data_IF_263486911936
#
_entry.id   IF_263486911936
#
_cell.length_a   1.000
_cell.length_b   1.000
_cell.length_c   1.000
_cell.angle_alpha   90.00
_cell.angle_beta   90.00
_cell.angle_gamma   90.00
#
_symmetry.space_group_name_H-M   'P 1'
#
loop_
_entity.id
_entity.type
_entity.pdbx_description
1 polymer ?
#
# COMPACT_ATOMS: atom_id res chain seq x y z
N UNK A 1 4.27 7.69 -30.05
CA UNK A 1 5.66 7.62 -30.14
C UNK A 1 6.19 8.48 -28.90
N UNK A 2 6.10 8.19 -27.30
CA UNK A 2 6.25 8.77 -26.06
C UNK A 2 7.68 7.87 -25.90
N UNK A 3 8.65 8.24 -26.23
CA UNK A 3 9.75 7.02 -25.57
C UNK A 3 10.10 8.00 -24.12
N UNK A 4 11.18 7.21 -23.64
CA UNK A 4 11.36 7.23 -21.87
C UNK A 4 12.11 8.78 -22.09
N UNK A 5 12.69 9.68 -22.98
CA UNK A 5 13.16 11.04 -22.73
C UNK A 5 11.65 12.11 -22.64
N UNK A 6 10.90 11.75 -22.96
CA UNK A 6 9.70 12.55 -22.24
C UNK A 6 9.64 12.41 -20.95
N UNK A 7 9.99 11.06 -20.15
CA UNK A 7 9.42 10.95 -18.68
C UNK A 7 10.51 11.64 -17.90
N UNK A 8 11.40 11.48 -18.49
CA UNK A 8 13.13 12.03 -17.65
C UNK A 8 12.47 13.54 -17.87
N UNK A 9 12.11 14.24 -18.30
CA UNK A 9 12.14 15.74 -18.48
C UNK A 9 11.29 16.20 -17.90
N UNK A 10 9.67 15.32 -17.41
CA UNK A 10 8.71 15.44 -16.74
C UNK A 10 9.24 15.26 -15.16
N UNK A 11 9.78 14.13 -15.11
CA UNK A 11 10.44 13.85 -13.81
C UNK A 11 11.63 15.02 -13.25
N UNK A 12 12.55 15.60 -14.09
CA UNK A 12 13.21 17.12 -14.10
C UNK A 12 12.51 18.32 -13.85
N UNK A 13 11.47 18.29 -14.13
CA UNK A 13 10.54 19.53 -14.42
C UNK A 13 9.87 19.53 -12.97
N UNK A 14 9.53 18.17 -12.67
CA UNK A 14 8.81 18.10 -11.46
C UNK A 14 9.50 18.33 -10.31
N UNK A 15 10.71 17.95 -10.45
CA UNK A 15 11.77 18.01 -9.15
C UNK A 15 11.83 19.04 -8.82
N UNK A 16 11.83 20.38 -10.02
CA UNK A 16 12.05 21.48 -9.59
C UNK A 16 11.34 22.88 -9.04
N UNK A 17 10.40 22.25 -9.48
CA UNK A 17 9.21 23.17 -9.21
C UNK A 17 7.97 22.91 -8.26
N UNK A 18 8.37 21.80 -7.68
CA UNK A 18 7.17 21.56 -6.26
C UNK A 18 7.99 21.29 -4.79
N UNK A 19 7.68 21.84 -3.36
CA UNK A 19 8.42 21.52 -2.79
C UNK A 19 7.81 20.07 -2.16
N UNK A 20 8.84 18.93 -1.92
CA UNK A 20 8.27 17.75 -1.78
C UNK A 20 8.91 16.68 -3.10
N UNK A 21 10.61 16.99 -3.63
CA UNK A 21 11.03 16.22 -4.38
C UNK A 21 10.70 14.32 -4.32
N UNK A 22 10.79 13.68 -3.05
CA UNK A 22 10.38 12.59 -3.12
C UNK A 22 9.40 12.08 -2.88
N UNK A 23 8.15 12.95 -3.22
CA UNK A 23 6.45 12.91 -3.34
C UNK A 23 6.55 12.44 -5.40
N UNK A 24 7.27 13.56 -5.61
CA UNK A 24 7.29 14.13 -7.18
C UNK A 24 7.46 12.79 -8.17
N UNK A 25 9.05 12.51 -7.25
CA UNK A 25 9.75 11.80 -8.10
C UNK A 25 8.84 10.26 -7.49
N UNK A 26 8.27 9.75 -6.87
CA UNK A 26 7.44 8.66 -6.71
C UNK A 26 6.22 8.13 -7.16
N UNK A 27 5.28 9.44 -7.25
CA UNK A 27 4.62 10.02 -8.00
C UNK A 27 4.97 9.49 -9.61
N UNK A 28 6.11 9.91 -10.11
CA UNK A 28 5.93 9.61 -11.67
C UNK A 28 6.60 8.28 -11.66
N UNK A 29 7.07 7.48 -10.73
CA UNK A 29 7.67 6.37 -10.98
C UNK A 29 6.44 5.68 -11.03
N UNK A 30 5.41 5.92 -10.59
CA UNK A 30 4.07 5.24 -9.97
C UNK A 30 3.53 5.14 -11.52
N UNK A 31 3.33 6.92 -12.41
CA UNK A 31 2.65 7.08 -13.30
C UNK A 31 3.21 5.88 -14.39
N UNK A 32 4.58 6.30 -14.35
CA UNK A 32 5.37 4.87 -15.55
C UNK A 32 4.75 3.40 -15.50
N UNK A 33 4.99 3.13 -13.96
CA UNK A 33 4.42 1.50 -14.18
C UNK A 33 2.97 1.33 -14.35
N UNK A 34 2.00 2.29 -14.22
CA UNK A 34 0.72 2.30 -14.59
C UNK A 34 0.62 2.12 -16.20
N UNK A 35 1.35 3.28 -16.56
CA UNK A 35 1.09 3.32 -18.22
C UNK A 35 2.00 2.29 -18.94
N UNK A 36 2.78 1.33 -18.73
CA UNK A 36 3.48 0.38 -19.48
C UNK A 36 2.90 -0.76 -19.22
N UNK A 37 1.94 -0.85 -17.90
CA UNK A 37 1.25 -2.25 -17.96
C UNK A 37 2.08 -3.23 -17.85
N UNK A 38 3.78 -3.43 -18.36
CA UNK A 38 4.11 -4.40 -17.61
C UNK A 38 4.06 -5.46 -16.57
N UNK A 39 3.47 -5.18 -15.68
CA UNK A 39 3.03 -6.35 -14.15
C UNK A 39 1.36 -5.98 -14.15
N UNK A 40 1.10 -7.18 -14.06
CA UNK A 40 -0.67 -7.37 -13.59
C UNK A 40 -0.92 -6.66 -12.21
N UNK A 41 0.29 -6.52 -11.41
CA UNK A 41 -0.43 -6.02 -10.25
C UNK A 41 1.01 -5.40 -9.87
N UNK A 42 0.88 -4.61 -9.09
CA UNK A 42 2.36 -3.52 -8.08
C UNK A 42 1.82 -3.41 -7.15
N UNK A 43 2.57 -3.67 -6.17
CA UNK A 43 2.66 -3.73 -4.63
C UNK A 43 3.40 -2.60 -4.34
N UNK A 44 3.04 -1.00 -3.13
CA UNK A 44 3.63 -0.48 -3.15
C UNK A 44 4.33 -0.07 -1.85
N UNK A 45 5.33 -0.13 -0.96
CA UNK A 45 5.31 -0.41 0.34
C UNK A 45 5.92 1.42 0.64
N UNK A 46 5.23 2.29 1.27
CA UNK A 46 4.89 3.27 1.72
C UNK A 46 5.58 3.74 2.57
N UNK A 47 6.37 4.92 2.60
CA UNK A 47 7.02 5.48 3.88
C UNK A 47 5.65 5.45 5.08
N UNK A 48 5.93 6.07 6.24
CA UNK A 48 4.78 6.30 7.20
C UNK A 48 3.87 6.94 7.23
N UNK A 49 2.68 6.71 7.84
CA UNK A 49 1.56 7.14 7.18
C UNK A 49 1.42 8.50 6.73
N UNK A 50 1.86 9.35 7.95
CA UNK A 50 2.17 11.31 7.12
C UNK A 50 2.50 11.83 6.05
N UNK A 51 3.57 10.56 5.14
CA UNK A 51 4.13 11.09 3.89
C UNK A 51 3.46 10.16 2.56
N UNK A 52 2.67 8.76 3.28
CA UNK A 52 1.85 8.22 2.07
C UNK A 52 0.77 9.02 2.13
N UNK A 53 0.09 9.33 3.03
CA UNK A 53 -1.23 10.79 2.27
C UNK A 53 -0.40 11.81 1.97
N UNK A 54 0.44 12.21 1.68
CA UNK A 54 1.26 13.33 0.83
C UNK A 54 1.87 13.04 -0.20
N UNK A 55 1.71 11.81 -0.69
CA UNK A 55 2.01 11.12 -1.90
C UNK A 55 0.31 10.92 -2.82
N UNK A 56 -0.41 10.73 -1.89
CA UNK A 56 -2.14 10.37 -2.58
C UNK A 56 -2.73 11.47 -2.86
N UNK A 57 -2.53 12.73 -2.43
CA UNK A 57 -2.52 13.89 -2.36
C UNK A 57 -2.11 14.60 -3.28
N UNK A 58 -1.23 14.06 -3.59
CA UNK A 58 -0.38 15.05 -4.95
C UNK A 58 -0.97 14.90 -6.00
N UNK A 59 -1.43 14.36 -6.89
CA UNK A 59 -2.20 13.88 -7.89
C UNK A 59 -3.38 15.51 -8.01
N UNK A 60 -4.00 15.32 -7.12
CA UNK A 60 -5.45 16.47 -6.94
C UNK A 60 -4.94 17.46 -6.39
N UNK A 61 -3.53 17.65 -5.98
CA UNK A 61 -2.81 18.95 -5.59
C UNK A 61 -2.51 19.81 -7.20
N UNK A 62 -1.77 18.75 -7.62
CA UNK A 62 -1.12 18.82 -8.91
C UNK A 62 -1.96 19.67 -10.30
N UNK A 63 -2.68 18.73 -10.25
CA UNK A 63 -4.06 18.86 -10.69
C UNK A 63 -5.19 20.60 -11.07
N UNK A 64 -5.14 20.97 -9.70
CA UNK A 64 -5.59 22.05 -9.01
C UNK A 64 -4.86 23.31 -9.62
N UNK A 65 -3.57 22.84 -9.08
CA UNK A 65 -2.30 23.94 -9.64
C UNK A 65 -2.01 24.20 -11.07
N UNK A 66 -2.05 23.16 -12.09
CA UNK A 66 -2.30 22.82 -13.53
C UNK A 66 -3.75 23.69 -14.33
N UNK A 67 -4.81 23.66 -13.31
CA UNK A 67 -6.08 24.31 -13.86
C UNK A 67 -5.87 25.51 -13.30
N UNK A 68 -5.25 26.38 -12.50
CA UNK A 68 -4.78 27.24 -11.83
C UNK A 68 -4.08 28.11 -12.67
N UNK A 69 -2.92 27.94 -13.50
CA UNK A 69 -2.05 28.09 -14.06
C UNK A 69 -2.44 28.29 -15.40
N UNK A 70 -3.62 27.66 -15.83
CA UNK A 70 -4.05 27.64 -17.52
C UNK A 70 -4.81 28.63 -16.82
N UNK A 71 -5.99 29.24 -15.79
CA UNK A 71 -6.87 29.83 -16.02
C UNK A 71 -6.37 31.69 -15.78
N UNK A 72 -4.78 31.69 -15.42
CA UNK A 72 -3.96 32.67 -15.18
C UNK A 72 -3.60 32.88 -16.71
N UNK A 73 -2.84 32.35 -17.45
CA UNK A 73 -2.38 32.19 -19.02
C UNK A 73 -3.66 32.81 -19.40
N UNK A 74 -4.94 32.01 -19.36
CA UNK A 74 -6.36 32.82 -20.01
C UNK A 74 -6.58 34.14 -20.22
N UNK A 75 -6.10 34.92 -18.76
CA UNK A 75 -6.82 35.83 -18.21
C UNK A 75 -5.68 36.89 -18.83
N UNK A 76 -4.43 36.67 -18.44
CA UNK A 76 -3.28 37.17 -18.90
C UNK A 76 -2.49 37.49 -20.08
N UNK A 77 -2.94 35.89 -20.71
CA UNK A 77 -2.59 35.54 -22.34
C UNK A 77 -2.54 36.76 -23.16
N UNK A 78 -3.78 37.43 -23.34
CA UNK A 78 -3.63 38.49 -24.35
C UNK A 78 -3.19 40.28 -24.18
N UNK A 79 -2.87 39.78 -22.26
CA UNK A 79 -1.83 41.06 -22.51
C UNK A 79 -0.27 41.02 -22.65
N UNK A 80 0.25 39.72 -22.00
CA UNK A 80 1.21 39.08 -22.83
C UNK A 80 1.60 39.18 -24.30
N UNK A 81 0.67 38.36 -25.00
CA UNK A 81 0.96 38.24 -26.13
C UNK A 81 1.18 39.87 -26.89
N UNK A 82 0.47 41.17 -26.46
CA UNK A 82 0.33 42.01 -27.07
C UNK A 82 1.70 43.06 -26.10
N UNK A 83 2.30 42.30 -24.97
CA UNK A 83 3.91 42.72 -24.77
C UNK A 83 4.88 42.27 -25.49
N UNK A 84 4.98 41.00 -25.59
CA UNK A 84 5.60 40.23 -26.34
C UNK A 84 6.10 40.77 -27.83
N UNK A 85 5.12 41.53 -28.72
CA UNK A 85 4.09 41.75 -29.64
C UNK A 85 5.36 43.11 -29.51
N UNK A 86 5.31 43.86 -28.67
CA UNK A 86 5.27 44.86 -28.64
C UNK A 86 6.99 45.19 -28.44
N UNK A 87 7.73 44.35 -27.33
CA UNK A 87 9.19 44.28 -26.97
C UNK A 87 9.53 43.40 -28.25
N UNK A 88 9.26 42.94 -29.78
CA UNK A 88 9.82 42.35 -30.56
C UNK A 88 10.44 41.25 -30.06
N UNK A 89 9.87 40.32 -29.54
CA UNK A 89 9.90 39.00 -28.87
C UNK A 89 8.90 38.55 -29.38
N UNK A 90 9.00 38.30 -30.61
CA UNK A 90 7.47 37.37 -31.51
C UNK A 90 7.93 36.07 -31.17
N UNK A 91 6.84 35.50 -30.85
CA UNK A 91 6.29 33.91 -30.95
C UNK A 91 7.33 33.18 -30.32
N UNK A 92 8.56 33.59 -29.86
CA UNK A 92 9.57 32.49 -29.80
C UNK A 92 9.67 32.18 -27.97
N UNK A 93 8.68 32.31 -27.30
CA UNK A 93 8.10 31.61 -26.36
C UNK A 93 7.42 30.46 -26.77
N UNK A 94 8.14 29.01 -26.45
CA UNK A 94 7.37 28.00 -27.30
C UNK A 94 6.31 27.85 -26.36
N UNK A 95 5.19 28.66 -26.20
CA UNK A 95 4.01 28.48 -25.06
C UNK A 95 2.96 27.63 -25.65
N UNK A 96 2.84 27.03 -27.39
CA UNK A 96 2.43 26.07 -27.43
C UNK A 96 2.79 24.60 -27.08
N UNK A 97 4.17 24.05 -27.35
CA UNK A 97 4.82 23.30 -27.05
C UNK A 97 4.67 22.99 -25.79
N UNK A 98 4.68 24.71 -24.41
CA UNK A 98 4.69 24.10 -23.44
C UNK A 98 3.25 24.02 -22.60
N UNK A 99 1.73 24.44 -23.70
CA UNK A 99 0.57 24.25 -23.33
C UNK A 99 0.86 22.61 -23.97
N UNK A 100 1.11 22.10 -25.22
CA UNK A 100 0.86 20.77 -25.38
C UNK A 100 1.25 19.75 -23.74
N UNK A 101 2.71 19.84 -23.59
CA UNK A 101 3.21 19.55 -22.83
C UNK A 101 2.32 19.06 -21.05
N UNK A 102 1.71 20.56 -21.07
CA UNK A 102 0.89 20.67 -19.14
C UNK A 102 -0.67 19.87 -19.91
N UNK A 103 -0.91 20.22 -20.97
CA UNK A 103 -2.27 19.14 -21.40
C UNK A 103 -2.00 17.52 -21.14
N UNK A 104 -0.98 17.25 -21.83
CA UNK A 104 -0.43 15.89 -21.58
C UNK A 104 -0.46 15.35 -20.55
N UNK A 105 0.35 15.99 -19.21
CA UNK A 105 0.32 15.58 -17.92
C UNK A 105 -0.92 15.88 -17.34
N UNK A 106 -1.76 16.72 -17.57
CA UNK A 106 -3.18 16.98 -17.09
C UNK A 106 -3.66 15.33 -17.33
N UNK A 107 -3.93 15.44 -18.59
CA UNK A 107 -4.47 13.41 -18.55
C UNK A 107 -3.84 12.65 -18.17
N UNK A 108 -2.51 12.49 -17.76
CA UNK A 108 -1.86 11.39 -17.15
C UNK A 108 -2.40 11.66 -15.50
N UNK A 109 -2.09 12.52 -15.37
CA UNK A 109 -2.95 12.66 -13.58
C UNK A 109 -4.39 12.55 -13.35
N UNK A 110 -5.09 12.88 -14.58
CA UNK A 110 -6.46 12.78 -14.24
C UNK A 110 -6.67 10.73 -14.75
N UNK A 111 -6.03 10.53 -15.49
CA UNK A 111 -5.74 8.97 -15.34
C UNK A 111 -5.73 8.27 -14.11
N UNK A 112 -4.67 8.43 -13.51
CA UNK A 112 -4.21 8.17 -12.22
C UNK A 112 -4.55 8.22 -11.31
N UNK A 113 -5.42 9.44 -10.76
CA UNK A 113 -6.32 9.95 -10.27
C UNK A 113 -7.66 8.87 -10.36
N UNK A 114 -8.06 8.69 -11.61
CA UNK A 114 -9.16 7.99 -11.93
C UNK A 114 -9.05 6.23 -11.43
N UNK A 115 -7.78 5.67 -11.68
CA UNK A 115 -7.84 4.12 -11.25
C UNK A 115 -7.07 4.45 -9.61
N UNK A 116 -6.49 5.41 -9.22
CA UNK A 116 -6.86 4.95 -7.50
C UNK A 116 -8.16 5.12 -6.60
N UNK A 117 -8.71 6.10 -7.33
CA UNK A 117 -10.40 6.10 -7.00
C UNK A 117 -10.95 4.55 -7.38
N UNK A 118 -10.75 3.98 -8.26
CA UNK A 118 -11.27 2.34 -8.68
C UNK A 118 -11.64 1.18 -8.08
N UNK A 119 -12.41 1.10 -7.03
CA UNK A 119 -11.55 -0.12 -5.97
C UNK A 119 -11.33 -1.47 -6.90
N UNK A 120 -12.15 -1.31 -8.07
CA UNK A 120 -11.79 -2.86 -8.72
C UNK A 120 -10.40 -2.76 -9.39
N UNK A 121 -9.30 -1.89 -8.75
CA UNK A 121 -8.00 -1.50 -9.67
C UNK A 121 -7.26 -1.42 -8.59
N UNK A 122 -7.60 -0.45 -7.75
CA UNK A 122 -6.93 0.01 -6.34
C UNK A 122 -7.70 -0.20 -4.93
N UNK A 123 -6.65 -1.14 -3.85
CA UNK A 123 -7.10 -0.83 -3.06
C UNK A 123 -5.79 -0.36 -1.60
N UNK A 124 -5.89 0.21 -0.68
CA UNK A 124 -5.00 0.25 -0.04
C UNK A 124 -5.30 -1.08 1.86
N UNK A 125 -3.95 -1.41 1.61
CA UNK A 125 -3.66 -2.29 3.04
C UNK A 125 -3.02 -2.16 4.09
N UNK A 126 -4.16 -1.47 5.43
CA UNK A 126 -3.81 -1.12 6.40
C UNK A 126 -2.44 -1.80 7.26
N UNK A 127 -1.10 -1.32 7.62
CA UNK A 127 -0.73 -2.29 8.66
C UNK A 127 -0.65 -1.59 10.11
N UNK A 128 -1.09 -2.18 11.14
CA UNK A 128 -0.71 -1.63 12.59
C UNK A 128 -0.47 -2.85 13.52
N UNK A 129 -0.43 -2.42 15.27
CA UNK A 129 0.04 -3.15 16.10
C UNK A 129 -1.16 -2.58 16.56
N UNK A 130 -1.63 -3.78 18.01
CA UNK A 130 -2.59 -3.90 18.74
C UNK A 130 -2.42 -2.96 20.35
N UNK A 131 -2.20 -1.89 19.81
CA UNK A 131 -1.60 -0.60 20.60
C UNK A 131 -2.76 0.86 20.48
N UNK A 132 -2.84 1.48 21.87
CA UNK A 132 -3.55 3.27 21.38
C UNK A 132 -2.97 3.67 20.13
N UNK A 133 -1.78 4.23 20.44
CA UNK A 133 -1.50 5.17 19.05
C UNK A 133 -1.06 4.68 17.61
N UNK A 134 -1.18 3.29 17.65
CA UNK A 134 -0.95 2.67 16.36
C UNK A 134 -3.01 2.42 15.92
N UNK A 135 -3.93 2.31 16.57
CA UNK A 135 -4.75 2.24 16.16
C UNK A 135 -6.05 4.19 16.41
N UNK A 136 -5.19 5.10 16.86
CA UNK A 136 -5.45 6.08 16.37
C UNK A 136 -4.91 6.66 15.32
N UNK A 137 -3.41 5.87 14.38
CA UNK A 137 -3.27 6.63 13.71
C UNK A 137 -3.44 5.86 12.34
N UNK A 138 -4.00 4.68 12.26
CA UNK A 138 -4.71 3.56 11.77
C UNK A 138 -6.57 4.13 11.20
N UNK A 139 -7.01 4.71 12.29
CA UNK A 139 -8.21 5.54 11.83
C UNK A 139 -8.03 6.87 11.37
N UNK A 140 -6.87 7.29 11.63
CA UNK A 140 -6.85 8.74 11.03
C UNK A 140 -6.68 8.40 9.56
N UNK A 141 -5.64 7.08 8.85
CA UNK A 141 -5.48 6.99 7.97
C UNK A 141 -6.55 6.60 7.18
N UNK A 142 -7.40 5.36 7.70
CA UNK A 142 -8.94 5.29 7.15
C UNK A 142 -9.61 6.44 7.02
N UNK A 143 -9.83 7.54 7.32
CA UNK A 143 -10.59 9.01 7.39
C UNK A 143 -9.88 9.63 6.41
N UNK A 144 -8.81 9.53 6.39
CA UNK A 144 -8.05 10.46 5.43
C UNK A 144 -7.92 9.75 3.85
N UNK A 145 -8.01 8.19 3.92
CA UNK A 145 -8.30 7.56 2.57
C UNK A 145 -9.59 7.83 2.07
N UNK A 146 -10.38 7.44 2.64
CA UNK A 146 -12.09 8.01 2.35
C UNK A 146 -12.33 9.38 1.51
N UNK A 147 -11.36 9.95 2.36
CA UNK A 147 -11.77 11.50 1.98
C UNK A 147 -11.11 11.56 0.46
N UNK A 148 -9.85 10.67 0.09
CA UNK A 148 -9.69 11.01 -1.13
C UNK A 148 -9.99 9.92 -2.28
N UNK A 149 -11.05 9.20 -1.46
CA UNK A 149 -12.25 8.11 -2.47
C UNK A 149 -11.28 6.85 -2.69
N UNK A 150 -10.43 6.55 -2.01
CA UNK A 150 -9.66 5.48 -2.09
C UNK A 150 -9.84 4.38 -0.95
N UNK A 151 -10.39 3.32 -2.07
CA UNK A 151 -10.76 1.96 -1.36
C UNK A 151 -9.96 1.36 0.04
N UNK A 152 -10.65 1.03 1.13
CA UNK A 152 -9.84 0.09 2.36
C UNK A 152 -10.92 -0.71 2.77
N UNK A 153 -10.31 -2.08 3.18
CA UNK A 153 -11.21 -3.09 2.96
C UNK A 153 -10.29 -3.79 4.14
N UNK A 154 -9.10 -3.61 4.03
CA UNK A 154 -7.78 -4.92 4.65
C UNK A 154 -7.46 -4.17 5.37
N UNK A 155 -7.27 -4.81 7.04
CA UNK A 155 -6.71 -4.39 8.52
C UNK A 155 -5.46 -5.50 8.25
N UNK A 156 -4.26 -5.52 8.78
CA UNK A 156 -3.44 -6.52 9.31
C UNK A 156 -2.95 -6.19 10.65
N UNK A 157 -2.89 -6.93 11.72
CA UNK A 157 -2.49 -6.56 12.87
C UNK A 157 -1.32 -7.47 13.34
N UNK A 158 -0.43 -6.82 13.18
CA UNK A 158 0.88 -7.62 13.10
C UNK A 158 1.29 -7.70 14.73
N UNK A 159 2.46 -8.73 15.09
CA UNK A 159 3.00 -8.78 16.62
C UNK A 159 1.73 -8.89 17.36
N UNK A 160 0.91 -9.46 17.07
CA UNK A 160 -0.16 -9.82 18.18
C UNK A 160 0.12 -11.03 19.04
N UNK A 161 0.47 -11.25 20.10
CA UNK A 161 0.83 -12.30 21.16
C UNK A 161 -0.41 -13.45 21.59
N UNK A 162 0.19 -14.44 20.92
CA UNK A 162 -0.83 -15.59 21.60
C UNK A 162 -0.63 -15.81 22.51
N UNK A 163 -1.73 -16.78 22.96
CA UNK A 163 -1.33 -17.58 24.48
C UNK A 163 -0.94 -19.40 23.47
N UNK A 164 0.38 -19.34 23.66
CA UNK A 164 1.02 -20.43 23.02
C UNK A 164 1.66 -21.36 24.15
N UNK A 165 2.41 -20.58 24.82
CA UNK A 165 3.22 -21.21 26.22
C UNK A 165 2.11 -21.07 27.55
N UNK A 166 2.16 -21.82 28.06
CA UNK A 166 1.52 -22.04 29.70
C UNK A 166 3.22 -20.83 30.59
N UNK A 167 3.04 -19.50 30.23
CA UNK A 167 4.12 -19.04 30.41
C UNK A 167 3.40 -18.19 31.83
N UNK A 168 4.24 -18.20 32.97
CA UNK A 168 4.05 -17.75 34.22
C UNK A 168 4.41 -16.32 34.61
N UNK A 169 4.88 -15.47 33.06
CA UNK A 169 5.07 -13.99 32.56
C UNK A 169 4.35 -13.60 33.10
N UNK A 170 4.34 -12.67 34.09
CA UNK A 170 3.16 -11.62 34.59
C UNK A 170 3.06 -10.65 33.23
N UNK A 171 4.14 -9.99 32.88
CA UNK A 171 4.35 -9.00 32.18
C UNK A 171 3.94 -9.17 30.92
N UNK A 172 4.34 -10.52 30.39
CA UNK A 172 3.23 -10.76 29.00
C UNK A 172 1.84 -11.16 29.21
N UNK A 173 1.29 -11.79 30.07
CA UNK A 173 0.44 -11.69 30.61
C UNK A 173 -0.44 -10.71 30.08
N UNK A 174 -0.08 -9.82 31.15
CA UNK A 174 -0.32 -7.63 31.16
C UNK A 174 -0.47 -7.31 29.62
N UNK A 175 0.53 -8.01 29.40
CA UNK A 175 0.67 -7.26 27.64
C UNK A 175 -0.31 -7.51 26.22
N UNK A 176 -0.59 -9.21 26.86
CA UNK A 176 -1.42 -9.58 26.14
C UNK A 176 -3.33 -9.06 26.15
N UNK A 177 -3.22 -8.95 28.07
CA UNK A 177 -4.54 -8.47 28.11
C UNK A 177 -4.65 -7.14 27.74
N UNK A 178 -3.72 -6.76 27.21
CA UNK A 178 -3.34 -4.79 26.92
C UNK A 178 -3.93 -5.00 25.33
N UNK A 179 -3.34 -5.89 24.77
CA UNK A 179 -3.16 -6.09 23.25
C UNK A 179 -5.10 -6.28 22.90
N UNK A 180 -5.67 -7.60 23.94
CA UNK A 180 -7.04 -8.11 23.45
C UNK A 180 -7.94 -7.01 23.63
N UNK A 181 -7.75 -5.78 24.77
CA UNK A 181 -8.15 -4.63 24.50
C UNK A 181 -8.53 -3.59 23.56
N UNK A 182 -7.57 -4.14 22.97
CA UNK A 182 -7.29 -2.88 21.60
C UNK A 182 -7.91 -3.79 20.43
N UNK A 183 -7.45 -5.15 20.18
CA UNK A 183 -8.50 -5.85 19.23
C UNK A 183 -9.40 -5.94 19.28
N UNK A 184 -10.15 -5.86 20.57
CA UNK A 184 -12.11 -5.47 20.20
C UNK A 184 -12.23 -4.35 19.92
N UNK A 185 -11.64 -3.40 20.10
CA UNK A 185 -11.66 -1.92 19.72
C UNK A 185 -11.61 -1.79 18.33
N UNK A 186 -10.30 -2.56 17.99
CA UNK A 186 -10.48 -2.89 15.88
C UNK A 186 -11.82 -4.08 15.56
N UNK A 187 -12.10 -4.49 15.96
CA UNK A 187 -13.39 -5.57 15.76
C UNK A 187 -14.89 -4.68 15.73
N UNK A 188 -14.50 -3.87 16.87
CA UNK A 188 -15.85 -2.93 17.24
C UNK A 188 -15.41 -1.66 15.66
N UNK A 189 -14.89 -1.40 16.05
CA UNK A 189 -14.92 0.10 14.73
C UNK A 189 -14.61 -0.32 13.27
N UNK A 190 -14.57 -1.41 12.85
CA UNK A 190 -13.91 -2.21 11.76
C UNK A 190 -14.54 -3.44 11.10
N UNK A 191 -15.83 -3.70 12.11
CA UNK A 191 -16.66 -4.83 11.58
C UNK A 191 -17.26 -5.17 9.76
N UNK A 192 -17.15 -3.99 9.18
CA UNK A 192 -17.11 -4.26 7.81
C UNK A 192 -15.47 -4.50 7.00
N UNK A 193 -14.75 -4.48 7.42
CA UNK A 193 -13.14 -4.73 7.25
C UNK A 193 -12.81 -6.60 6.91
N UNK A 194 -11.93 -6.94 6.76
CA UNK A 194 -11.35 -8.31 6.90
C UNK A 194 -9.81 -7.70 7.64
N UNK A 195 -9.83 -8.17 9.15
CA UNK A 195 -8.59 -8.00 10.06
C UNK A 195 -8.51 -9.39 9.48
N UNK A 196 -7.10 -9.62 9.29
CA UNK A 196 -5.82 -10.10 9.32
C UNK A 196 -5.13 -9.91 10.97
N UNK A 197 -5.24 -10.87 11.82
CA UNK A 197 -3.76 -11.06 13.02
C UNK A 197 -2.91 -11.89 12.84
N UNK A 198 -1.47 -11.44 12.58
CA UNK A 198 -0.25 -11.80 12.67
C UNK A 198 0.74 -12.06 13.93
N UNK A 199 1.03 -13.08 14.38
CA UNK A 199 1.65 -12.84 15.35
C UNK A 199 2.76 -12.62 15.48
N UNK A 200 3.69 -12.21 16.87
CA UNK A 200 4.94 -11.64 17.14
C UNK A 200 5.87 -12.81 17.15
N UNK A 201 6.50 -12.91 15.99
CA UNK A 201 7.86 -13.98 16.16
C UNK A 201 8.85 -13.65 16.92
N UNK A 202 9.47 -14.60 17.82
CA UNK A 202 10.87 -14.82 18.24
C UNK A 202 11.92 -14.20 17.69
N UNK A 203 12.20 -14.02 16.73
CA UNK A 203 13.39 -13.80 15.65
C UNK A 203 12.99 -13.11 14.15
N UNK A 204 13.80 -11.76 13.97
CA UNK A 204 13.39 -11.47 13.07
C UNK A 204 13.32 -12.66 11.01
N UNK A 205 12.12 -11.90 10.81
CA UNK A 205 11.89 -12.48 9.70
C UNK A 205 12.44 -12.41 8.51
N UNK A 206 13.91 -12.53 8.06
CA UNK A 206 15.07 -12.64 7.43
C UNK A 206 15.26 -13.42 6.06
N UNK A 207 15.39 -13.61 5.31
CA UNK A 207 15.59 -13.89 3.91
C UNK A 207 14.53 -14.76 3.67
N UNK A 208 14.36 -15.10 2.17
CA UNK A 208 13.35 -15.71 1.49
C UNK A 208 12.55 -16.63 2.07
N UNK A 209 12.98 -18.03 2.64
CA UNK A 209 12.67 -19.12 3.37
C UNK A 209 11.98 -18.43 4.53
N UNK A 210 12.33 -17.76 5.22
CA UNK A 210 11.39 -17.23 6.66
C UNK A 210 10.24 -16.22 6.08
N UNK A 211 10.64 -15.31 5.50
CA UNK A 211 9.11 -14.71 4.56
C UNK A 211 8.34 -15.23 3.77
N UNK A 212 8.74 -16.67 3.06
CA UNK A 212 7.64 -17.47 2.45
C UNK A 212 6.80 -18.52 4.00
N UNK A 213 8.00 -18.59 4.50
CA UNK A 213 7.06 -19.43 6.30
C UNK A 213 6.49 -18.22 6.67
N UNK A 214 6.40 -16.94 6.77
CA UNK A 214 5.80 -16.11 7.33
C UNK A 214 4.36 -15.85 6.33
N UNK A 215 4.71 -15.91 5.49
CA UNK A 215 3.66 -15.61 4.46
C UNK A 215 2.41 -16.16 4.59
N UNK A 216 2.29 -17.56 4.36
CA UNK A 216 1.37 -18.56 5.08
C UNK A 216 0.32 -17.64 6.16
N UNK A 217 1.07 -17.30 7.50
CA UNK A 217 -0.35 -16.89 8.16
C UNK A 217 -1.24 -15.48 7.42
N UNK A 218 -0.93 -15.24 6.44
CA UNK A 218 -1.57 -14.54 5.67
C UNK A 218 -2.92 -14.77 5.08
N UNK A 219 -2.76 -16.50 4.54
CA UNK A 219 -3.56 -17.25 3.73
C UNK A 219 -4.53 -18.16 4.85
N UNK A 220 -3.86 -18.34 6.16
CA UNK A 220 -4.59 -19.17 6.36
C UNK A 220 -4.44 -18.51 8.42
N UNK A 221 -5.86 -18.44 8.71
CA UNK A 221 -5.70 -17.14 10.26
C UNK A 221 -4.57 -18.07 11.24
N UNK A 222 -3.30 -17.22 11.62
CA UNK A 222 -2.50 -18.52 12.80
C UNK A 222 -3.69 -18.89 13.78
N UNK A 223 -3.44 -20.29 14.20
CA UNK A 223 -3.60 -21.32 15.11
C UNK A 223 -2.57 -21.15 15.81
N UNK A 224 -2.75 -20.64 16.96
CA UNK A 224 -1.47 -21.12 18.39
C UNK A 224 -1.43 -21.99 18.80
N UNK A 225 -0.12 -23.11 18.76
CA UNK A 225 0.04 -24.42 19.17
C UNK A 225 -0.82 -25.21 19.88
N UNK A 226 -0.96 -24.08 20.75
CA UNK A 226 -1.71 -24.84 22.06
C UNK A 226 -2.93 -24.04 22.60
N UNK A 227 -3.70 -23.25 21.83
CA UNK A 227 -5.45 -23.16 21.94
C UNK A 227 -5.55 -24.06 23.33
N UNK A 228 -6.37 -23.64 24.52
CA UNK A 228 -6.69 -24.22 25.54
C UNK A 228 -8.45 -24.46 24.65
N UNK A 229 -8.65 -25.17 23.73
CA UNK A 229 -9.88 -25.37 23.30
C UNK A 229 -10.59 -26.74 24.45
N UNK A 230 -12.19 -26.94 23.94
CA UNK A 230 -12.95 -27.47 24.69
C UNK A 230 -12.21 -28.93 24.27
N UNK A 231 -12.74 -29.70 24.89
CA UNK A 231 -12.25 -31.06 24.29
C UNK A 231 -12.47 -31.47 22.83
N UNK A 232 -13.30 -30.67 22.18
CA UNK A 232 -13.85 -30.86 20.87
C UNK A 232 -12.91 -30.24 19.56
N UNK A 233 -12.43 -29.04 20.00
CA UNK A 233 -11.56 -28.38 19.67
C UNK A 233 -10.38 -29.09 19.55
N UNK A 234 -9.78 -29.89 20.96
CA UNK A 234 -8.72 -30.59 20.22
C UNK A 234 -8.54 -31.73 19.93
N UNK A 235 -9.76 -32.27 19.91
CA UNK A 235 -10.07 -33.61 18.25
C UNK A 235 -10.56 -33.36 16.82
N UNK A 236 -10.80 -31.71 16.61
CA UNK A 236 -10.70 -31.67 15.56
C UNK A 236 -9.40 -30.83 15.35
N UNK A 237 -8.55 -30.78 16.00
CA UNK A 237 -7.25 -30.01 15.82
C UNK A 237 -6.41 -31.56 15.54
N UNK A 238 -6.56 -32.46 16.48
CA UNK A 238 -5.58 -33.68 16.25
C UNK A 238 -6.58 -34.22 14.79
N UNK A 239 -7.47 -34.27 14.36
CA UNK A 239 -7.84 -35.11 13.57
C UNK A 239 -7.20 -34.44 11.51
N UNK A 240 -7.23 -32.87 11.53
CA UNK A 240 -6.26 -31.87 10.70
C UNK A 240 -5.17 -32.53 10.95
N UNK A 241 -4.27 -32.56 12.20
CA UNK A 241 -2.70 -32.47 12.12
C UNK A 241 -2.66 -33.92 11.34
N UNK A 242 -3.40 -34.99 11.72
CA UNK A 242 -3.28 -36.41 11.62
C UNK A 242 -3.51 -36.36 9.97
N UNK A 243 -4.37 -34.91 9.18
CA UNK A 243 -4.78 -35.37 7.94
C UNK A 243 -3.51 -34.92 7.12
N UNK A 244 -2.80 -33.57 7.87
CA UNK A 244 -1.39 -32.48 7.08
C UNK A 244 -0.19 -34.37 7.64
N UNK A 245 -0.36 -35.09 8.47
CA UNK A 245 1.00 -35.73 8.72
C UNK A 245 0.79 -36.71 7.10
N UNK A 246 -0.61 -37.13 7.57
CA UNK A 246 -0.42 -38.36 6.11
C UNK A 246 -0.38 -37.63 4.52
N UNK A 247 -0.56 -36.46 4.36
CA UNK A 247 -0.25 -35.89 3.50
C UNK A 247 1.44 -35.65 3.44
N UNK A 248 2.05 -35.26 4.27
CA UNK A 248 3.44 -35.19 4.50
C UNK A 248 4.16 -36.45 4.16
N UNK A 249 3.43 -37.80 4.65
CA UNK A 249 4.01 -38.94 4.65
C UNK A 249 3.83 -39.32 3.32
N UNK A 250 2.79 -39.08 2.76
CA UNK A 250 2.62 -39.68 1.22
C UNK A 250 3.77 -38.92 0.31
N UNK A 251 3.98 -37.05 0.32
CA UNK A 251 4.71 -36.79 -0.38
C UNK A 251 6.31 -37.16 -0.33
N UNK A 252 6.63 -37.80 1.06
CA UNK A 252 7.84 -38.28 1.72
C UNK A 252 8.34 -39.32 0.62
N UNK A 253 7.34 -40.41 0.68
CA UNK A 253 7.06 -41.67 0.04
C UNK A 253 7.67 -41.78 -1.22
N UNK A 254 6.78 -40.71 -2.02
CA UNK A 254 6.93 -40.31 -3.61
C UNK A 254 8.02 -39.72 -3.92
N UNK A 255 9.22 -39.22 -2.59
CA UNK A 255 10.10 -38.14 -3.04
C UNK A 255 11.19 -39.20 -2.84
N UNK A 256 10.99 -40.75 -2.08
CA UNK A 256 11.68 -41.73 -1.38
C UNK A 256 12.01 -42.56 -2.89
N UNK A 257 10.74 -42.70 -3.51
CA UNK A 257 10.47 -43.84 -4.60
C UNK A 257 11.07 -43.32 -5.69
N UNK A 258 10.98 -41.74 -6.15
CA UNK A 258 11.53 -40.95 -6.73
C UNK A 258 13.13 -41.27 -6.73
N UNK A 259 13.83 -41.26 -5.71
CA UNK A 259 15.36 -41.40 -5.54
C UNK A 259 15.84 -42.80 -5.61
N UNK A 260 15.14 -43.67 -5.87
CA UNK A 260 15.51 -45.48 -6.23
C UNK A 260 15.24 -45.38 -7.32
N UNK A 261 14.66 -44.48 -8.61
CA UNK A 261 14.70 -44.90 -9.42
C UNK A 261 15.95 -44.02 -10.42
N UNK A 262 16.64 -43.12 -9.75
CA UNK A 262 17.97 -42.39 -10.64
C UNK A 262 19.47 -43.35 -10.27
#
# INVERSE_FOLDING_TARGET
>A
MGGPEGMDSLVSELSNAIPGIDEAMSFAEMLKLVQTMDYSVIVFDTAPTGHTLRLLQFPSTLEKGLAKMMSLKNRFGGLLTQATRLFGLGDEFGEDALLGRLESMKEVIERVNMQFKNPDLTTFICVCIPEFLSLYETERLVQELTKFEIDTHNIIINQVLFDEDDSESKLLKARMKMQQKYLEQFYMLYDDFHITKLPLLPEEVTGVEALKAFSEHFLAPYQPATSRGTVQDLEQRVSILRHQLKNAEEELDRLKRGKQKA
#
